data_IF_634647720379
#
_entry.id   IF_634647720379
#
_cell.length_a   1.000
_cell.length_b   1.000
_cell.length_c   1.000
_cell.angle_alpha   90.00
_cell.angle_beta   90.00
_cell.angle_gamma   90.00
#
_symmetry.space_group_name_H-M   'P 1'
#
loop_
_entity.id
_entity.type
_entity.pdbx_description
1 polymer ?
#
# COMPACT_ATOMS: atom_id res chain seq x y z
N UNK A 1 19.79 -65.27 51.79
CA UNK A 1 20.26 -64.83 50.36
C UNK A 1 20.10 -63.57 50.11
N UNK A 2 21.19 -63.86 49.14
CA UNK A 2 21.43 -62.52 48.32
C UNK A 2 21.73 -61.03 48.21
N UNK A 3 22.37 -60.34 48.53
CA UNK A 3 22.60 -58.78 48.17
C UNK A 3 22.56 -58.36 47.06
N UNK A 4 22.01 -56.75 47.40
CA UNK A 4 22.74 -56.25 46.03
C UNK A 4 21.79 -56.52 44.49
N UNK A 5 21.69 -55.22 43.98
CA UNK A 5 21.74 -54.21 42.71
C UNK A 5 20.61 -53.85 42.19
N UNK A 6 20.66 -52.79 41.52
CA UNK A 6 21.17 -51.63 40.68
C UNK A 6 20.27 -50.65 40.09
N UNK A 7 20.86 -49.28 39.39
CA UNK A 7 20.48 -48.31 38.16
C UNK A 7 19.35 -47.33 39.05
N UNK A 8 19.82 -46.37 39.29
CA UNK A 8 18.61 -45.30 38.60
C UNK A 8 19.56 -44.41 37.47
N UNK A 9 19.05 -44.96 36.18
CA UNK A 9 19.49 -44.22 34.86
C UNK A 9 18.14 -43.83 34.08
N UNK A 10 17.60 -43.05 34.44
CA UNK A 10 16.68 -42.37 33.52
C UNK A 10 17.14 -41.13 32.61
N UNK A 11 17.37 -41.23 31.71
CA UNK A 11 17.50 -40.30 30.04
C UNK A 11 16.24 -39.68 30.65
N UNK A 12 15.89 -38.35 29.84
CA UNK A 12 14.33 -37.98 29.32
C UNK A 12 14.95 -36.63 28.64
N UNK A 13 15.62 -36.76 27.53
CA UNK A 13 15.30 -36.02 26.08
C UNK A 13 13.95 -36.47 26.08
N UNK A 14 13.32 -34.65 26.11
CA UNK A 14 11.72 -34.53 25.41
C UNK A 14 12.53 -32.99 24.41
N UNK A 15 11.18 -33.21 23.32
CA UNK A 15 11.77 -32.07 22.05
C UNK A 15 10.65 -31.46 21.52
N UNK A 16 10.57 -30.78 20.88
CA UNK A 16 9.25 -30.47 19.67
C UNK A 16 8.90 -28.69 19.92
N UNK A 17 8.78 -27.86 18.81
CA UNK A 17 7.90 -27.86 18.23
C UNK A 17 7.83 -25.96 18.90
N UNK A 18 8.44 -25.18 18.22
CA UNK A 18 8.18 -23.86 18.09
C UNK A 18 8.29 -23.48 16.14
N UNK A 19 7.03 -23.57 15.37
CA UNK A 19 6.84 -23.68 14.59
C UNK A 19 6.46 -21.91 14.67
N UNK A 20 7.06 -20.89 14.67
CA UNK A 20 6.87 -19.34 14.67
C UNK A 20 6.12 -19.33 13.01
N UNK A 21 5.11 -19.84 12.51
CA UNK A 21 4.75 -19.22 11.08
C UNK A 21 4.59 -17.93 11.64
N UNK A 22 5.60 -16.62 11.10
CA UNK A 22 5.28 -15.68 11.17
C UNK A 22 5.04 -15.49 9.27
N UNK A 23 3.94 -15.57 9.07
CA UNK A 23 2.57 -15.47 8.16
C UNK A 23 3.12 -13.71 7.72
N UNK A 24 3.68 -13.37 6.88
CA UNK A 24 4.52 -11.77 6.39
C UNK A 24 2.84 -11.56 5.97
N UNK A 25 2.51 -10.34 6.44
CA UNK A 25 0.76 -9.77 6.18
C UNK A 25 1.61 -9.31 4.73
N UNK A 26 0.32 -9.34 3.84
CA UNK A 26 0.05 -9.04 2.13
C UNK A 26 0.33 -7.78 2.58
N UNK A 27 1.37 -7.24 1.99
CA UNK A 27 1.68 -5.50 2.05
C UNK A 27 2.19 -5.30 0.22
N UNK A 28 1.39 -5.48 -0.49
CA UNK A 28 1.66 -5.11 -1.64
C UNK A 28 1.28 -3.69 -2.32
N UNK A 29 -0.05 -3.47 -1.69
CA UNK A 29 -0.75 -2.63 -1.96
C UNK A 29 -0.61 -0.96 -1.64
N UNK A 30 -0.45 -0.79 -0.41
CA UNK A 30 0.36 0.89 0.17
C UNK A 30 1.63 0.89 -0.54
N UNK A 31 2.36 0.14 -1.09
CA UNK A 31 3.84 0.35 -1.63
C UNK A 31 3.62 1.44 -3.04
N UNK A 32 2.77 0.85 -3.98
CA UNK A 32 2.26 2.17 -5.06
C UNK A 32 1.76 3.17 -4.85
N UNK A 33 0.94 3.34 -3.86
CA UNK A 33 -0.06 4.28 -3.82
C UNK A 33 0.39 5.82 -2.91
N UNK A 34 1.59 5.13 -2.00
CA UNK A 34 2.62 5.66 -1.05
C UNK A 34 3.56 6.55 -2.26
N UNK A 35 4.09 5.79 -3.12
CA UNK A 35 5.46 6.18 -3.96
C UNK A 35 4.58 7.28 -4.92
N UNK A 36 3.28 7.13 -5.48
CA UNK A 36 2.71 7.98 -6.18
C UNK A 36 1.96 9.19 -5.28
N UNK A 37 1.96 9.12 -4.23
CA UNK A 37 1.44 10.62 -3.57
C UNK A 37 2.84 11.18 -3.12
N UNK A 38 3.70 10.71 -3.04
CA UNK A 38 5.23 11.02 -2.85
C UNK A 38 5.59 11.57 -4.22
N UNK A 39 5.82 11.01 -5.23
CA UNK A 39 6.12 11.95 -6.10
C UNK A 39 5.40 12.69 -6.48
N UNK A 40 3.83 13.25 -6.80
CA UNK A 40 2.90 14.14 -6.74
C UNK A 40 3.30 15.19 -6.27
N UNK A 41 3.70 15.28 -4.62
CA UNK A 41 3.58 16.47 -3.45
C UNK A 41 5.25 16.75 -3.24
N UNK A 42 5.86 15.58 -3.16
CA UNK A 42 7.09 15.73 -3.28
C UNK A 42 8.52 14.89 -4.03
N UNK A 43 8.27 15.34 -5.26
CA UNK A 43 9.09 14.61 -6.49
C UNK A 43 11.09 14.81 -6.14
N UNK A 44 11.54 13.86 -6.54
CA UNK A 44 12.95 14.06 -6.80
C UNK A 44 13.12 14.79 -7.87
N UNK A 45 14.66 16.04 -7.82
CA UNK A 45 14.84 16.35 -9.04
C UNK A 45 15.18 15.39 -10.72
N UNK A 46 15.58 14.47 -9.85
CA UNK A 46 15.03 13.12 -11.19
C UNK A 46 14.01 12.99 -11.85
N UNK A 47 12.87 13.24 -11.59
CA UNK A 47 11.39 12.97 -11.72
C UNK A 47 11.00 14.59 -12.38
N UNK A 48 11.05 15.52 -11.78
CA UNK A 48 11.02 16.54 -12.20
C UNK A 48 11.52 16.54 -13.88
N UNK A 49 12.87 16.42 -13.67
CA UNK A 49 13.65 16.43 -14.82
C UNK A 49 13.43 15.49 -15.80
N UNK A 50 12.57 14.44 -15.60
CA UNK A 50 11.96 13.40 -16.33
C UNK A 50 10.78 13.98 -17.28
N UNK A 51 9.91 14.25 -16.43
CA UNK A 51 8.37 15.31 -16.47
C UNK A 51 8.78 16.57 -17.39
N UNK A 52 9.70 17.19 -17.39
CA UNK A 52 10.07 18.53 -18.37
C UNK A 52 11.05 18.14 -19.24
N UNK A 53 11.04 16.58 -19.47
CA UNK A 53 11.53 15.70 -20.76
C UNK A 53 10.54 15.37 -21.37
N UNK A 54 9.62 15.56 -20.98
CA UNK A 54 8.27 14.89 -21.93
C UNK A 54 7.60 13.52 -21.38
N UNK A 55 8.09 13.27 -20.11
CA UNK A 55 7.25 12.01 -19.39
C UNK A 55 5.86 11.92 -18.89
N UNK A 56 5.06 11.88 -19.05
CA UNK A 56 3.47 11.68 -18.56
C UNK A 56 3.71 10.55 -17.34
N UNK A 57 3.30 10.95 -16.07
CA UNK A 57 3.09 10.29 -14.75
C UNK A 57 1.68 9.86 -14.88
N UNK A 58 1.38 8.56 -14.66
CA UNK A 58 -0.36 8.38 -14.03
C UNK A 58 -0.33 7.81 -13.32
N UNK A 59 -1.16 8.64 -12.66
CA UNK A 59 -1.93 8.73 -10.43
C UNK A 59 -3.17 7.82 -10.72
N UNK A 60 -3.14 6.21 -10.23
CA UNK A 60 -4.54 5.81 -10.24
C UNK A 60 -4.52 5.75 -8.92
N UNK A 61 -6.35 5.90 -8.96
CA UNK A 61 -6.80 5.42 -7.91
C UNK A 61 -6.70 6.69 -6.77
N UNK A 62 -6.23 8.00 -6.73
CA UNK A 62 -6.47 8.99 -6.04
C UNK A 62 -7.33 9.91 -5.53
N UNK A 63 -7.58 10.20 -4.49
CA UNK A 63 -8.85 10.57 -4.20
C UNK A 63 -9.49 12.05 -5.32
N UNK A 64 -10.51 12.31 -5.05
CA UNK A 64 -10.68 13.85 -5.82
C UNK A 64 -10.07 14.60 -5.24
N UNK A 65 -9.84 15.16 -3.74
CA UNK A 65 -9.57 16.29 -3.56
C UNK A 65 -8.25 16.09 -3.36
N UNK A 66 -7.09 15.09 -3.83
CA UNK A 66 -5.61 15.23 -3.80
C UNK A 66 -5.24 15.35 -5.41
N UNK A 67 -6.31 15.03 -6.13
CA UNK A 67 -6.46 16.12 -7.65
C UNK A 67 -6.52 16.64 -7.15
N UNK A 68 -7.50 17.37 -6.64
CA UNK A 68 -7.90 18.60 -6.68
C UNK A 68 -6.71 20.01 -6.22
N UNK A 69 -6.27 19.27 -4.88
CA UNK A 69 -4.84 20.03 -4.56
C UNK A 69 -3.70 19.76 -5.45
N UNK A 70 -3.35 18.79 -6.10
CA UNK A 70 -2.46 18.69 -7.05
C UNK A 70 -2.94 20.13 -8.42
N UNK A 71 -4.48 20.18 -8.91
CA UNK A 71 -4.50 21.12 -9.82
C UNK A 71 -3.96 22.03 -9.32
N UNK A 72 -4.46 22.71 -8.12
CA UNK A 72 -3.72 24.22 -7.37
C UNK A 72 -2.77 24.37 -6.89
N UNK A 73 -2.06 23.16 -6.72
CA UNK A 73 -0.84 23.19 -6.11
C UNK A 73 1.07 23.02 -6.63
N UNK A 74 0.30 22.40 -8.08
CA UNK A 74 1.20 21.78 -8.66
C UNK A 74 0.87 22.08 -10.24
N UNK A 75 0.46 23.51 -10.23
CA UNK A 75 -0.14 23.94 -11.62
C UNK A 75 1.16 24.01 -12.69
N UNK A 76 2.28 23.90 -12.51
CA UNK A 76 3.11 24.10 -13.63
C UNK A 76 3.67 23.00 -13.96
N UNK A 77 3.19 21.36 -13.33
CA UNK A 77 3.73 20.47 -13.88
C UNK A 77 2.57 19.48 -13.78
N UNK A 78 1.09 19.75 -13.99
CA UNK A 78 -0.15 18.98 -13.84
C UNK A 78 -0.13 18.88 -15.95
N UNK A 79 0.29 19.49 -16.81
CA UNK A 79 0.58 19.08 -18.08
C UNK A 79 1.43 17.81 -18.13
N UNK A 80 1.95 17.14 -17.34
CA UNK A 80 2.71 15.81 -17.32
C UNK A 80 2.03 14.81 -16.97
N UNK A 81 0.66 15.07 -16.15
CA UNK A 81 -0.18 14.41 -15.00
C UNK A 81 -0.90 13.67 -16.03
N UNK A 82 -1.39 12.48 -15.23
CA UNK A 82 -2.61 11.60 -15.84
C UNK A 82 -3.13 11.03 -14.80
N UNK A 83 -4.87 11.60 -14.38
CA UNK A 83 -5.27 10.99 -13.13
C UNK A 83 -6.35 9.80 -13.37
N UNK A 84 -6.50 8.46 -13.15
CA UNK A 84 -6.94 7.61 -13.57
C UNK A 84 -7.88 7.04 -12.49
N UNK A 85 -8.94 6.23 -12.75
CA UNK A 85 -10.11 6.12 -11.81
C UNK A 85 -10.09 6.53 -10.66
N UNK A 86 -10.15 8.04 -10.73
CA UNK A 86 -10.42 8.96 -9.47
C UNK A 86 -11.26 8.58 -8.44
N UNK A 87 -11.07 8.58 -7.39
CA UNK A 87 -12.18 8.03 -5.95
C UNK A 87 -13.02 8.89 -5.76
N UNK A 88 -14.21 9.35 -5.61
CA UNK A 88 -14.97 10.16 -5.36
C UNK A 88 -14.75 9.88 -3.64
N UNK A 89 -14.95 11.50 -3.35
CA UNK A 89 -15.09 11.75 -1.94
C UNK A 89 -16.44 12.29 -1.58
N UNK A 90 -17.19 12.23 -0.14
CA UNK A 90 -17.76 13.31 0.09
C UNK A 90 -17.68 14.42 1.07
N UNK A 91 -18.38 15.01 1.25
CA UNK A 91 -18.06 16.51 1.57
C UNK A 91 -16.85 15.84 3.39
N UNK A 92 -17.14 14.73 4.08
CA UNK A 92 -16.48 14.82 4.86
C UNK A 92 -14.80 14.52 4.71
N UNK A 93 -14.46 14.47 3.12
CA UNK A 93 -13.41 13.78 2.51
C UNK A 93 -13.12 12.28 2.89
N UNK A 94 -14.13 11.64 3.19
CA UNK A 94 -14.28 9.62 3.68
C UNK A 94 -14.65 9.54 1.71
N UNK A 95 -13.78 8.49 1.43
CA UNK A 95 -14.29 7.90 0.23
C UNK A 95 -15.77 7.83 0.06
N UNK A 96 -16.74 7.80 -1.48
CA UNK A 96 -17.72 7.88 -1.24
C UNK A 96 -18.04 6.38 -2.08
N UNK A 97 -19.20 5.41 -1.44
CA UNK A 97 -19.27 4.50 -1.57
C UNK A 97 -20.94 3.76 -1.96
N UNK A 98 -20.89 2.69 -3.16
CA UNK A 98 -21.98 2.76 -3.82
C UNK A 98 -22.99 1.83 -2.80
N UNK A 99 -24.16 2.04 -2.02
CA UNK A 99 -24.72 1.66 -1.18
C UNK A 99 -25.28 0.47 -1.26
N UNK A 100 -25.12 -0.04 -2.60
CA UNK A 100 -26.29 -1.47 -2.92
C UNK A 100 -24.40 -2.38 -2.75
N UNK A 101 -23.45 -2.01 -3.31
CA UNK A 101 -22.09 -2.83 -3.70
C UNK A 101 -21.25 -2.69 -2.66
N UNK A 102 -20.89 -1.91 -2.15
CA UNK A 102 -20.32 -1.30 -1.21
C UNK A 102 -18.65 -1.18 -1.92
N UNK A 103 -18.99 -0.46 -2.86
CA UNK A 103 -17.38 -0.63 -3.49
C UNK A 103 -16.99 1.10 -3.41
N UNK A 104 -16.26 1.81 -4.01
CA UNK A 104 -15.73 2.94 -4.32
C UNK A 104 -16.13 3.49 -5.36
N UNK A 105 -16.77 4.73 -5.56
CA UNK A 105 -17.30 4.92 -6.40
C UNK A 105 -16.20 5.76 -7.01
N UNK A 106 -15.76 5.86 -8.60
CA UNK A 106 -14.72 6.39 -9.02
C UNK A 106 -15.53 7.13 -10.08
N UNK A 107 -14.31 8.46 -10.66
CA UNK A 107 -14.64 9.32 -11.67
C UNK A 107 -14.95 8.22 -13.62
N UNK A 108 -15.84 8.43 -13.93
CA UNK A 108 -15.68 7.78 -15.41
C UNK A 108 -14.75 8.96 -16.28
N UNK A 109 -13.54 8.09 -16.14
CA UNK A 109 -12.57 8.65 -17.24
C UNK A 109 -12.69 8.89 -18.55
N UNK A 110 -13.64 7.52 -19.17
CA UNK A 110 -14.50 7.56 -20.44
C UNK A 110 -13.60 6.69 -21.25
N UNK A 111 -12.98 5.85 -20.41
CA UNK A 111 -12.93 4.47 -21.28
C UNK A 111 -13.82 3.58 -21.40
#
# INVERSE_FOLDING_TARGET
MKKSRVVGARALIHPLLGICCLVPGMAAAADVSEIELRRLFDPTEAEIAAESGGRIYIYEGLRDIDVKRAMDEEFDRVDYMMFIRTQKTKDTGELAKDPETGVVETEDDGC
#
